data_IF_158107238655
#
_entry.id   IF_158107238655
#
_cell.length_a   1.000
_cell.length_b   1.000
_cell.length_c   1.000
_cell.angle_alpha   90.00
_cell.angle_beta   90.00
_cell.angle_gamma   90.00
#
_symmetry.space_group_name_H-M   'P 1'
#
loop_
_entity.id
_entity.type
_entity.pdbx_description
1 polymer ?
#
# COMPACT_ATOMS: atom_id res chain seq x y z
N UNK A 1 -10.54 8.75 14.36
CA UNK A 1 -10.95 7.81 14.66
C UNK A 1 -10.43 6.87 13.11
N UNK A 2 -9.22 6.44 13.32
CA UNK A 2 -8.39 5.71 12.34
C UNK A 2 -9.46 4.19 12.07
N UNK A 3 -9.90 4.01 11.74
CA UNK A 3 -10.86 2.22 11.47
C UNK A 3 -9.65 1.61 10.96
N UNK A 4 -9.35 1.07 12.00
CA UNK A 4 -7.98 -0.22 11.78
C UNK A 4 -8.91 -1.05 10.46
N UNK A 5 -8.24 -1.19 9.46
CA UNK A 5 -8.34 -2.00 8.27
C UNK A 5 -8.50 -3.32 8.64
N UNK A 6 -9.66 -4.41 8.45
CA UNK A 6 -9.91 -5.82 8.66
C UNK A 6 -8.92 -6.60 7.95
N UNK A 7 -7.97 -7.02 8.85
CA UNK A 7 -6.82 -7.99 8.76
C UNK A 7 -7.67 -8.62 7.39
N UNK A 8 -6.17 -8.88 6.43
CA UNK A 8 -6.51 -9.81 5.18
C UNK A 8 -6.56 -11.05 5.76
N UNK A 9 -6.63 -11.69 6.85
CA UNK A 9 -6.43 -12.81 7.24
C UNK A 9 -8.39 -13.31 7.54
N UNK A 10 -9.13 -12.10 8.15
CA UNK A 10 -10.81 -11.80 8.38
C UNK A 10 -11.03 -12.14 6.97
N UNK A 11 -10.64 -11.11 5.96
CA UNK A 11 -11.03 -11.47 4.35
C UNK A 11 -10.80 -12.75 4.15
N UNK A 12 -10.59 -12.80 4.04
CA UNK A 12 -9.90 -14.49 3.45
C UNK A 12 -10.47 -15.44 4.25
N UNK A 13 -11.13 -15.80 5.05
CA UNK A 13 -11.74 -16.13 6.44
C UNK A 13 -13.01 -16.39 5.69
N UNK A 14 -13.79 -15.39 5.81
CA UNK A 14 -15.27 -15.01 5.26
C UNK A 14 -15.09 -15.28 3.67
N UNK A 15 -14.14 -15.52 2.99
CA UNK A 15 -14.21 -15.70 1.24
C UNK A 15 -14.79 -17.56 1.68
N UNK A 16 -14.07 -17.86 2.48
CA UNK A 16 -13.81 -19.34 2.75
C UNK A 16 -15.09 -20.02 3.29
N UNK A 17 -15.40 -19.37 4.60
CA UNK A 17 -17.06 -19.65 5.43
C UNK A 17 -18.01 -19.20 4.54
N UNK A 18 -18.20 -18.09 3.80
CA UNK A 18 -19.19 -17.48 3.29
C UNK A 18 -19.06 -16.38 1.96
N UNK A 19 -18.76 -16.95 1.17
CA UNK A 19 -17.96 -16.23 -0.33
C UNK A 19 -18.70 -15.38 -0.44
N UNK A 20 -20.07 -15.14 -0.50
CA UNK A 20 -20.55 -13.75 -0.61
C UNK A 20 -19.84 -12.31 -0.24
N UNK A 21 -20.07 -12.72 1.31
CA UNK A 21 -19.15 -11.84 2.26
C UNK A 21 -18.54 -11.41 2.12
N UNK A 22 -17.33 -12.47 1.92
CA UNK A 22 -15.88 -12.64 1.56
C UNK A 22 -15.24 -11.43 -0.18
N UNK A 23 -16.59 -11.97 -0.70
CA UNK A 23 -16.26 -10.93 -2.45
C UNK A 23 -16.65 -9.78 -1.74
N UNK A 24 -17.51 -9.04 -1.17
CA UNK A 24 -17.94 -8.02 -0.39
C UNK A 24 -16.85 -7.48 0.26
N UNK A 25 -16.17 -7.97 1.06
CA UNK A 25 -14.61 -7.56 1.68
C UNK A 25 -13.73 -7.25 1.13
N UNK A 26 -13.29 -8.22 0.39
CA UNK A 26 -12.50 -8.24 -0.61
C UNK A 26 -12.85 -7.06 -1.93
N UNK A 27 -13.81 -6.29 -2.83
CA UNK A 27 -14.09 -5.08 -2.92
C UNK A 27 -14.04 -3.95 -2.13
N UNK A 28 -14.44 -4.36 -1.11
CA UNK A 28 -14.92 -2.72 -0.43
C UNK A 28 -13.35 -2.16 0.01
N UNK A 29 -12.82 -3.32 0.63
CA UNK A 29 -11.25 -3.45 0.93
C UNK A 29 -10.15 -2.98 -0.56
N UNK A 30 -10.76 -3.40 -1.59
CA UNK A 30 -9.82 -2.64 -2.93
C UNK A 30 -9.76 -1.25 -3.30
N UNK A 31 -11.16 -0.71 -2.92
CA UNK A 31 -11.74 0.64 -2.91
C UNK A 31 -11.43 1.27 -2.31
N UNK A 32 -11.41 1.07 -0.64
CA UNK A 32 -10.67 1.72 0.36
C UNK A 32 -9.56 2.11 0.54
N UNK A 33 -8.78 1.03 0.27
CA UNK A 33 -7.22 1.01 0.92
C UNK A 33 -5.86 1.66 -0.29
N UNK A 34 -6.10 3.28 -0.29
CA UNK A 34 -5.19 3.68 -0.23
C UNK A 34 -4.18 2.99 0.12
N UNK A 35 -3.86 2.26 0.93
CA UNK A 35 -2.27 1.63 1.45
C UNK A 35 -1.61 0.73 0.90
N UNK A 36 -2.62 -0.05 0.39
CA UNK A 36 -2.49 -1.08 -1.36
C UNK A 36 -1.47 -0.95 -2.31
N UNK A 37 -1.89 0.70 -2.44
CA UNK A 37 -1.51 0.96 -3.95
C UNK A 37 -0.27 1.64 -3.58
N UNK A 38 0.40 1.77 -2.43
CA UNK A 38 1.62 1.99 -2.05
C UNK A 38 2.63 1.29 -1.27
N UNK A 39 2.07 0.12 -0.57
CA UNK A 39 2.92 -1.36 -0.30
C UNK A 39 3.11 -1.91 -1.01
N UNK A 40 1.98 -2.31 -2.57
CA UNK A 40 2.22 -3.55 -2.94
C UNK A 40 2.01 -4.79 -2.84
N UNK A 41 1.98 -4.80 -1.16
CA UNK A 41 1.44 -5.87 -0.36
C UNK A 41 0.17 -6.61 -0.95
N UNK A 42 -0.07 -7.13 -1.97
CA UNK A 42 -1.47 -7.58 -2.38
C UNK A 42 -1.78 -9.27 -2.49
N UNK A 43 -0.46 -9.92 -1.51
CA UNK A 43 -0.86 -11.04 -1.13
C UNK A 43 -1.94 -11.77 -0.84
N UNK A 44 -3.14 -10.99 -0.36
CA UNK A 44 -4.03 -11.27 0.76
C UNK A 44 -5.32 -11.35 -0.96
N UNK A 45 -5.09 -10.27 -1.86
CA UNK A 45 -6.03 -10.05 -3.25
C UNK A 45 -5.68 -11.04 -3.79
N UNK A 46 -4.23 -11.60 -4.36
CA UNK A 46 -3.87 -12.36 -4.94
C UNK A 46 -3.81 -13.81 -4.26
N UNK A 47 -4.40 -14.13 -2.96
CA UNK A 47 -4.49 -15.63 -2.51
C UNK A 47 -6.19 -15.33 -2.92
N UNK A 48 -6.83 -14.09 -2.55
CA UNK A 48 -8.59 -14.35 -2.75
C UNK A 48 -8.71 -14.66 -4.08
N UNK A 49 -7.91 -14.35 -5.24
CA UNK A 49 -8.26 -14.30 -6.23
C UNK A 49 -7.54 -15.99 -6.73
N UNK A 50 -6.85 -16.39 -6.44
CA UNK A 50 -6.35 -17.77 -6.63
C UNK A 50 -7.46 -18.72 -5.85
N UNK A 51 -7.79 -18.50 -4.97
CA UNK A 51 -8.83 -19.29 -4.29
C UNK A 51 -10.39 -19.27 -5.20
N UNK A 52 -10.69 -18.30 -5.53
CA UNK A 52 -12.18 -18.43 -6.36
C UNK A 52 -11.63 -19.06 -7.94
N UNK A 53 -10.19 -18.96 -8.79
CA UNK A 53 -9.97 -19.51 -9.21
C UNK A 53 -10.17 -21.14 -9.30
N UNK A 54 -9.31 -22.12 -8.11
CA UNK A 54 -9.24 -22.96 -8.39
C UNK A 54 -10.56 -23.69 -7.91
N UNK A 55 -11.59 -22.73 -6.97
CA UNK A 55 -12.97 -23.35 -7.00
C UNK A 55 -13.48 -23.55 -8.41
N UNK A 56 -13.98 -22.31 -9.19
CA UNK A 56 -14.42 -22.45 -10.30
C UNK A 56 -13.55 -23.26 -11.48
N UNK A 57 -12.66 -23.38 -11.31
CA UNK A 57 -11.56 -24.50 -12.19
C UNK A 57 -12.43 -26.15 -11.54
N UNK A 58 -12.22 -26.40 -10.70
CA UNK A 58 -12.86 -27.42 -9.92
C UNK A 58 -14.55 -27.62 -10.03
N UNK A 59 -15.66 -26.37 -10.19
CA UNK A 59 -16.53 -26.42 -10.24
C UNK A 59 -16.69 -27.26 -12.24
N UNK A 60 -15.98 -26.11 -13.04
CA UNK A 60 -16.13 -26.50 -14.33
C UNK A 60 -15.41 -28.00 -14.34
N UNK A 61 -14.38 -28.57 -14.01
CA UNK A 61 -13.97 -29.88 -14.29
C UNK A 61 -14.96 -31.17 -13.87
N UNK A 62 -15.64 -31.00 -12.72
CA UNK A 62 -17.10 -31.73 -12.09
C UNK A 62 -17.76 -31.42 -13.84
N UNK A 63 -18.59 -30.54 -14.04
CA UNK A 63 -19.32 -30.75 -15.45
C UNK A 63 -18.81 -31.01 -16.52
N UNK A 64 -17.55 -31.65 -16.67
CA UNK A 64 -16.94 -32.07 -17.91
C UNK A 64 -16.70 -33.51 -17.75
N UNK A 65 -16.55 -33.88 -16.42
CA UNK A 65 -16.05 -35.20 -15.79
C UNK A 65 -17.39 -35.81 -15.60
N UNK A 66 -18.46 -35.50 -15.20
CA UNK A 66 -19.82 -36.75 -14.28
C UNK A 66 -20.28 -35.73 -15.26
N UNK A 67 -21.33 -36.58 -16.23
CA UNK A 67 -22.19 -36.95 -17.09
C UNK A 67 -23.48 -36.14 -16.19
N UNK A 68 -23.74 -36.46 -15.17
CA UNK A 68 -24.94 -36.08 -14.14
C UNK A 68 -24.18 -35.08 -13.43
N UNK A 69 -23.49 -33.95 -13.95
CA UNK A 69 -23.57 -32.79 -13.13
C UNK A 69 -24.55 -31.50 -14.06
N UNK A 70 -25.14 -30.85 -12.96
CA UNK A 70 -26.07 -29.66 -14.16
C UNK A 70 -25.28 -28.87 -14.75
N UNK A 71 -25.78 -28.66 -16.08
CA UNK A 71 -25.29 -27.38 -16.61
C UNK A 71 -24.75 -26.12 -15.71
N UNK A 72 -26.10 -25.86 -14.82
CA UNK A 72 -25.81 -24.60 -14.50
C UNK A 72 -24.43 -24.67 -13.20
N UNK A 73 -24.04 -25.91 -12.86
CA UNK A 73 -22.64 -25.54 -12.38
C UNK A 73 -21.20 -25.53 -13.09
N UNK A 74 -21.21 -25.27 -14.72
CA UNK A 74 -20.40 -25.16 -15.67
C UNK A 74 -20.36 -24.04 -15.60
N UNK A 75 -21.24 -23.18 -15.66
CA UNK A 75 -21.75 -21.60 -15.53
C UNK A 75 -21.31 -20.98 -14.65
N UNK A 76 -21.57 -21.65 -13.70
CA UNK A 76 -21.05 -21.03 -12.18
C UNK A 76 -19.56 -20.80 -12.19
N UNK A 77 -19.06 -22.28 -12.78
CA UNK A 77 -17.36 -22.04 -12.80
C UNK A 77 -16.84 -21.41 -13.56
N UNK A 78 -17.49 -21.25 -14.54
CA UNK A 78 -16.73 -20.22 -15.43
C UNK A 78 -17.10 -18.89 -14.97
N UNK A 79 -17.93 -18.19 -14.80
CA UNK A 79 -18.19 -16.89 -13.60
C UNK A 79 -16.97 -17.09 -12.72
N UNK A 80 -16.99 -18.04 -12.05
CA UNK A 80 -15.88 -18.11 -10.72
C UNK A 80 -14.12 -17.60 -11.24
N UNK A 81 -14.11 -18.07 -12.32
CA UNK A 81 -12.86 -18.43 -13.18
C UNK A 81 -12.21 -16.79 -13.52
N UNK A 82 -13.31 -16.12 -14.40
CA UNK A 82 -13.15 -15.13 -14.98
C UNK A 82 -13.10 -14.19 -14.14
N UNK A 83 -14.36 -14.28 -12.54
CA UNK A 83 -13.60 -13.03 -11.24
C UNK A 83 -12.76 -13.44 -10.76
N UNK A 84 -12.15 -14.32 -10.54
CA UNK A 84 -10.33 -14.93 -10.22
C UNK A 84 -9.27 -14.33 -10.83
N UNK A 85 -9.56 -14.36 -12.54
CA UNK A 85 -8.83 -14.04 -13.29
C UNK A 85 -8.41 -11.79 -13.41
N UNK A 86 -10.00 -11.63 -13.53
CA UNK A 86 -9.61 -9.87 -12.86
C UNK A 86 -9.54 -9.66 -11.38
N UNK A 87 -9.67 -9.87 -10.64
CA UNK A 87 -8.69 -9.86 -9.34
C UNK A 87 -7.36 -10.35 -9.16
N UNK A 88 -6.69 -11.47 -9.90
CA UNK A 88 -5.59 -11.23 -10.10
C UNK A 88 -4.64 -10.53 -11.12
N UNK A 89 -5.51 -9.85 -12.30
CA UNK A 89 -4.97 -8.71 -13.05
C UNK A 89 -4.79 -7.49 -12.00
N UNK A 90 -6.39 -7.44 -11.49
CA UNK A 90 -6.14 -6.53 -10.56
C UNK A 90 -4.84 -6.06 -9.19
N UNK A 91 -4.40 -7.15 -9.31
CA UNK A 91 -3.21 -7.20 -7.80
C UNK A 91 -2.34 -7.20 -8.30
N UNK A 92 -1.75 -7.69 -9.83
CA UNK A 92 -0.37 -7.51 -10.98
C UNK A 92 -0.42 -6.15 -10.67
N UNK A 93 -1.48 -5.44 -11.26
CA UNK A 93 -1.77 -4.05 -11.65
C UNK A 93 -1.04 -3.14 -10.67
N UNK A 94 -1.75 -3.12 -9.87
CA UNK A 94 -1.66 -2.60 -8.44
C UNK A 94 0.10 -2.62 -7.94
N UNK A 95 0.43 -4.10 -7.89
CA UNK A 95 2.07 -4.40 -7.82
C UNK A 95 2.87 -3.34 -7.97
N UNK A 96 2.68 -3.32 -9.80
CA UNK A 96 3.23 -2.62 -10.81
C UNK A 96 3.06 -1.02 -10.55
N UNK A 97 2.12 -0.45 -10.27
CA UNK A 97 1.58 1.01 -10.06
C UNK A 97 2.47 1.10 -8.40
N UNK A 98 2.64 0.54 -7.29
CA UNK A 98 3.44 0.53 -6.67
C UNK A 98 5.03 0.60 -6.75
N UNK A 99 5.51 0.38 -7.58
CA UNK A 99 6.77 0.34 -8.01
C UNK A 99 6.92 1.43 -8.26
N UNK A 100 6.02 1.85 -9.70
CA UNK A 100 6.62 3.04 -10.56
C UNK A 100 5.92 4.68 -9.26
N UNK A 101 5.17 4.44 -8.52
CA UNK A 101 5.06 5.36 -7.96
C UNK A 101 6.12 6.17 -6.71
N UNK A 102 7.07 4.76 -5.85
CA UNK A 102 8.28 5.09 -5.32
C UNK A 102 9.21 5.21 -6.21
N UNK A 103 8.99 5.20 -7.85
CA UNK A 103 10.20 5.66 -8.10
C UNK A 103 9.75 7.33 -8.78
N UNK A 104 8.84 7.39 -8.94
CA UNK A 104 8.54 9.20 -8.89
C UNK A 104 8.52 9.83 -7.88
N UNK A 105 8.64 9.19 -6.42
CA UNK A 105 8.85 9.72 -5.46
C UNK A 105 10.41 10.22 -5.15
N UNK A 106 10.93 9.02 -5.42
CA UNK A 106 12.14 8.83 -5.39
C UNK A 106 13.18 9.87 -6.59
N UNK A 107 12.60 9.82 -7.48
CA UNK A 107 13.05 10.55 -8.73
C UNK A 107 12.48 12.47 -8.29
N UNK A 108 11.28 12.93 -7.87
CA UNK A 108 10.74 14.32 -7.26
C UNK A 108 10.72 14.84 -6.15
N UNK A 109 11.00 13.73 -5.32
CA UNK A 109 11.62 14.24 -3.90
C UNK A 109 12.77 14.27 -3.65
N UNK A 110 13.55 12.84 -4.02
CA UNK A 110 14.85 12.62 -3.47
C UNK A 110 16.27 13.12 -5.01
N UNK A 111 15.74 13.16 -5.93
CA UNK A 111 16.29 13.43 -7.11
C UNK A 111 16.17 15.11 -7.20
N UNK A 112 14.92 15.46 -6.91
CA UNK A 112 14.32 16.87 -7.31
C UNK A 112 14.09 17.16 -8.88
N UNK A 113 14.05 16.14 -9.62
CA UNK A 113 13.59 16.28 -10.88
C UNK A 113 12.51 16.95 -10.72
N UNK A 114 11.91 18.10 -12.25
CA UNK A 114 10.39 18.82 -12.47
C UNK A 114 9.82 18.51 -13.10
N UNK A 115 11.12 18.27 -14.17
CA UNK A 115 10.21 17.85 -15.84
C UNK A 115 9.86 16.72 -15.90
N UNK A 116 8.50 16.37 -16.15
CA UNK A 116 7.73 15.79 -16.19
C UNK A 116 8.22 14.69 -17.60
N UNK A 117 8.37 15.39 -18.70
CA UNK A 117 9.47 14.55 -19.91
C UNK A 117 10.19 13.91 -19.40
N UNK A 118 11.38 14.23 -18.11
CA UNK A 118 12.55 13.38 -17.65
C UNK A 118 12.01 12.13 -16.55
N UNK A 119 10.76 12.76 -15.87
CA UNK A 119 10.12 11.61 -15.07
C UNK A 119 9.38 10.25 -16.13
N UNK A 120 8.83 10.66 -16.98
CA UNK A 120 8.25 10.02 -17.36
C UNK A 120 9.38 9.37 -18.52
N UNK A 121 10.38 9.35 -18.92
CA UNK A 121 11.15 8.32 -19.73
C UNK A 121 12.20 8.12 -19.01
N UNK A 122 12.86 8.44 -17.71
CA UNK A 122 12.93 8.07 -16.26
C UNK A 122 11.99 6.66 -15.67
N UNK A 123 11.22 6.58 -15.79
CA UNK A 123 9.97 5.79 -15.17
C UNK A 123 9.88 4.54 -16.33
N UNK A 124 10.20 4.36 -17.68
CA UNK A 124 9.69 3.67 -18.61
C UNK A 124 8.27 3.96 -19.41
N UNK A 125 7.76 4.94 -19.01
CA UNK A 125 6.05 5.01 -19.08
C UNK A 125 6.06 6.16 -20.12
N UNK A 126 5.03 6.41 -21.23
CA UNK A 126 4.40 7.76 -21.59
C UNK A 126 3.90 9.16 -21.08
N UNK A 127 4.53 10.05 -21.41
CA UNK A 127 3.79 11.39 -20.84
C UNK A 127 2.41 11.55 -19.94
N UNK A 128 1.36 10.96 -21.01
CA UNK A 128 0.61 11.12 -20.60
C UNK A 128 -0.37 10.12 -19.19
N UNK A 129 0.90 8.79 -18.84
CA UNK A 129 0.87 8.12 -18.25
C UNK A 129 1.20 8.65 -16.89
N UNK A 130 2.81 9.07 -16.85
CA UNK A 130 3.10 9.89 -15.95
C UNK A 130 2.53 11.24 -15.28
N UNK A 131 1.90 11.85 -15.83
CA UNK A 131 1.09 13.13 -15.89
C UNK A 131 -0.11 12.04 -15.05
N UNK A 132 -1.14 11.12 -15.45
CA UNK A 132 -2.34 10.92 -14.26
C UNK A 132 -1.43 10.21 -13.78
N UNK A 133 -1.18 9.05 -13.65
CA UNK A 133 0.49 8.79 -12.03
C UNK A 133 0.44 9.57 -11.32
N UNK A 134 1.21 11.04 -11.16
CA UNK A 134 1.17 12.03 -10.67
C UNK A 134 0.44 12.19 -10.03
N UNK A 135 -0.68 13.15 -10.81
CA UNK A 135 -1.72 13.35 -10.54
C UNK A 135 -2.61 12.50 -9.51
N UNK A 136 -2.72 11.29 -9.88
CA UNK A 136 -3.00 10.48 -8.89
C UNK A 136 -2.73 10.25 -7.42
N UNK A 137 -1.62 10.73 -7.56
CA UNK A 137 -0.65 10.51 -6.43
C UNK A 137 -0.53 12.24 -5.63
N UNK A 138 -0.97 13.25 -6.19
CA UNK A 138 -1.37 14.43 -5.78
C UNK A 138 -2.90 14.17 -4.98
N UNK A 139 -3.78 13.71 -5.66
CA UNK A 139 -5.17 13.53 -5.08
C UNK A 139 -5.12 12.59 -3.80
N UNK A 140 -4.40 11.45 -3.96
CA UNK A 140 -4.18 10.37 -2.90
C UNK A 140 -3.39 11.21 -1.56
N UNK A 141 -2.51 12.17 -1.83
CA UNK A 141 -1.88 12.93 -0.46
C UNK A 141 -0.71 12.05 -0.51
N UNK A 142 0.34 11.69 -1.38
CA UNK A 142 1.56 11.14 -1.63
C UNK A 142 2.49 12.27 -2.10
N UNK A 143 1.96 12.87 -2.67
CA UNK A 143 2.89 14.80 -3.26
C UNK A 143 2.21 15.35 -2.35
N UNK A 144 2.34 16.05 -1.26
CA UNK A 144 1.33 16.99 -0.19
C UNK A 144 2.32 18.18 -1.63
N UNK A 145 0.77 19.15 -1.25
CA UNK A 145 1.29 20.86 -2.15
C UNK A 145 2.37 20.38 -2.99
N UNK A 146 1.99 19.74 -3.92
CA UNK A 146 2.67 19.48 -5.12
C UNK A 146 1.14 19.43 -6.40
N UNK A 147 1.60 20.52 -7.21
CA UNK A 147 0.93 21.13 -8.59
C UNK A 147 1.92 20.53 -9.64
N UNK A 148 0.93 20.04 -11.04
CA UNK A 148 1.38 19.80 -12.35
C UNK A 148 1.21 21.26 -12.87
N UNK A 149 2.24 21.82 -13.56
CA UNK A 149 1.94 23.02 -14.38
C UNK A 149 1.90 22.55 -15.99
N UNK A 150 1.00 22.65 -16.66
CA UNK A 150 0.69 21.66 -18.25
C UNK A 150 1.41 22.33 -19.19
N UNK A 151 1.79 23.99 -18.84
CA UNK A 151 2.43 24.71 -20.00
C UNK A 151 4.03 24.57 -19.81
N UNK A 152 4.56 24.68 -19.00
CA UNK A 152 5.77 24.37 -18.11
C UNK A 152 6.24 23.18 -18.36
N UNK A 153 5.09 21.71 -18.38
CA UNK A 153 5.51 20.23 -18.36
C UNK A 153 6.22 20.32 -16.81
N UNK A 154 5.83 20.48 -16.42
CA UNK A 154 6.82 20.32 -14.45
C UNK A 154 5.97 20.06 -13.54
N UNK A 155 6.26 19.78 -12.70
CA UNK A 155 5.96 19.43 -10.98
C UNK A 155 6.49 20.18 -10.35
N UNK A 156 5.73 21.32 -9.56
CA UNK A 156 6.13 21.94 -8.51
C UNK A 156 5.39 21.28 -7.21
N UNK A 157 6.42 21.38 -6.28
CA UNK A 157 6.27 21.37 -4.79
C UNK A 157 6.52 22.77 -3.82
N UNK A 158 5.46 22.95 -3.19
CA UNK A 158 5.44 23.99 -2.48
C UNK A 158 6.53 23.71 -1.02
N UNK A 159 5.87 22.39 -0.76
CA UNK A 159 6.39 22.34 0.97
C UNK A 159 7.33 21.04 1.04
N UNK A 160 8.57 21.03 0.67
CA UNK A 160 9.64 19.78 0.88
C UNK A 160 9.66 18.89 2.80
N UNK A 161 8.92 18.13 2.33
CA UNK A 161 8.95 16.92 3.07
C UNK A 161 9.44 16.02 2.67
N UNK A 162 10.20 15.66 3.50
CA UNK A 162 10.89 13.68 3.00
C UNK A 162 9.84 12.76 3.56
N UNK A 163 9.50 12.44 2.68
CA UNK A 163 8.19 11.33 3.20
C UNK A 163 9.32 10.22 3.05
N UNK A 164 9.79 9.60 4.21
CA UNK A 164 10.06 8.35 4.54
C UNK A 164 9.15 7.44 4.53
N UNK A 165 9.25 6.32 3.39
CA UNK A 165 8.55 5.53 3.55
C UNK A 165 8.99 4.23 4.57
N UNK A 166 7.93 4.62 5.45
CA UNK A 166 7.65 3.25 6.49
C UNK A 166 7.74 1.78 6.00
N UNK A 167 8.88 1.34 5.11
CA UNK A 167 8.76 -0.34 4.85
C UNK A 167 8.44 -0.50 5.97
N UNK A 168 7.34 -1.50 6.46
CA UNK A 168 6.66 -2.31 7.69
C UNK A 168 7.86 -3.70 7.50
N UNK A 169 9.15 -3.35 7.73
CA UNK A 169 10.27 -4.25 8.17
C UNK A 169 9.84 -5.01 9.55
N UNK A 170 8.91 -6.35 9.02
CA UNK A 170 8.98 -7.08 9.78
C UNK A 170 10.75 -7.73 10.56
N UNK A 171 11.17 -7.29 11.61
CA UNK A 171 12.20 -8.00 12.34
C UNK A 171 13.48 -7.20 11.89
N UNK A 172 13.80 -6.35 12.38
CA UNK A 172 15.75 -6.09 12.91
C UNK A 172 15.27 -5.54 14.23
N UNK A 173 15.18 -5.41 15.41
CA UNK A 173 16.03 -4.90 16.36
C UNK A 173 17.14 -4.50 16.52
N UNK A 174 17.83 -3.15 16.31
CA UNK A 174 18.76 -2.75 16.02
C UNK A 174 18.00 -2.09 17.69
N UNK A 175 18.35 -2.10 19.16
CA UNK A 175 17.79 -0.98 19.79
C UNK A 175 18.93 -0.19 20.08
N UNK A 176 18.17 1.32 19.66
CA UNK A 176 18.34 2.56 20.17
C UNK A 176 17.68 2.23 21.99
N UNK A 177 17.86 2.15 22.63
CA UNK A 177 17.37 1.81 24.17
C UNK A 177 17.05 3.09 24.55
N UNK A 178 15.73 3.27 24.35
CA UNK A 178 14.66 4.68 24.99
C UNK A 178 14.68 4.39 26.44
N UNK A 179 15.37 5.02 27.47
CA UNK A 179 15.13 4.61 29.10
C UNK A 179 14.77 5.92 29.35
N UNK A 180 13.44 6.07 30.69
CA UNK A 180 12.86 7.09 31.08
C UNK A 180 13.51 7.58 32.27
N UNK A 181 13.99 8.69 31.92
CA UNK A 181 14.94 9.14 33.26
C UNK A 181 14.44 10.29 34.13
N UNK A 182 13.95 10.57 35.20
CA UNK A 182 13.72 12.07 35.51
C UNK A 182 14.69 12.78 35.66
N UNK A 183 14.50 14.12 35.31
CA UNK A 183 15.51 15.33 34.94
C UNK A 183 15.64 15.33 36.63
N UNK A 184 17.13 16.08 37.50
CA UNK A 184 17.49 16.83 38.07
C UNK A 184 17.03 17.77 38.77
N UNK A 185 16.74 18.62 37.61
CA UNK A 185 16.44 20.26 37.85
C UNK A 185 15.17 20.21 38.05
N UNK A 186 14.22 19.83 37.67
CA UNK A 186 13.00 20.18 37.54
C UNK A 186 11.99 18.91 37.97
N UNK A 187 12.48 17.65 38.52
CA UNK A 187 11.98 16.86 38.16
C UNK A 187 10.94 15.86 37.70
N UNK A 188 10.42 16.22 35.89
CA UNK A 188 9.90 15.38 34.61
C UNK A 188 10.57 14.70 34.85
N UNK A 189 9.84 13.64 33.91
CA UNK A 189 9.89 12.55 33.52
C UNK A 189 10.52 12.59 32.13
N UNK A 190 11.66 11.97 31.83
CA UNK A 190 12.31 13.04 29.74
C UNK A 190 12.76 11.18 29.50
N UNK A 191 12.19 11.35 28.12
CA UNK A 191 12.61 9.93 27.12
C UNK A 191 14.12 10.30 26.65
N UNK A 192 15.27 9.66 26.81
CA UNK A 192 16.18 9.93 26.77
C UNK A 192 17.04 8.34 25.78
N UNK A 193 18.07 9.02 25.13
CA UNK A 193 18.81 7.39 24.03
C UNK A 193 20.16 7.71 25.03
N UNK A 194 20.42 6.02 25.50
CA UNK A 194 21.77 5.51 26.08
C UNK A 194 22.69 5.81 25.84
N UNK A 195 23.61 6.92 25.86
CA UNK A 195 24.95 7.53 25.70
C UNK A 195 24.64 8.18 24.96
N UNK A 196 23.64 9.34 24.98
CA UNK A 196 23.33 10.88 24.15
C UNK A 196 23.28 11.18 25.45
N UNK A 197 23.46 12.70 25.39
CA UNK A 197 23.46 14.19 26.34
C UNK A 197 22.05 14.43 25.68
N UNK A 198 20.82 14.86 26.74
CA UNK A 198 20.03 15.08 25.75
C UNK A 198 19.33 16.42 27.14
N UNK A 199 18.67 17.13 25.96
CA UNK A 199 18.07 18.28 27.06
C UNK A 199 16.92 17.98 27.70
N UNK A 200 16.49 18.21 28.82
CA UNK A 200 15.11 18.39 29.38
C UNK A 200 14.11 19.43 28.74
N UNK A 201 13.16 18.65 28.38
CA UNK A 201 11.54 19.51 27.51
C UNK A 201 11.21 20.76 28.64
N UNK A 202 11.21 20.46 29.70
CA UNK A 202 10.74 21.56 30.62
C UNK A 202 11.43 22.21 30.80
N UNK A 203 13.04 21.84 31.24
CA UNK A 203 13.78 23.03 31.85
C UNK A 203 15.21 22.95 31.13
N UNK A 204 15.31 22.79 30.29
CA UNK A 204 16.93 23.06 29.72
C UNK A 204 17.55 21.91 29.88
N UNK A 205 17.62 21.02 31.21
CA UNK A 205 18.74 20.82 31.69
C UNK A 205 19.17 19.87 31.15
N UNK A 206 20.42 19.58 30.79
CA UNK A 206 21.11 18.09 30.64
C UNK A 206 20.96 17.13 31.25
N UNK A 207 20.76 15.87 30.76
CA UNK A 207 20.21 14.54 30.77
C UNK A 207 20.86 13.65 30.80
N UNK A 208 21.58 12.93 30.89
CA UNK A 208 22.33 11.53 30.55
C UNK A 208 21.61 10.33 31.37
N UNK A 209 21.76 9.22 30.34
CA UNK A 209 21.59 7.55 30.72
C UNK A 209 22.56 7.18 30.24
#
# INVERSE_FOLDING_TARGET
MEKKGTKWGWTIFWLIVFWPVGLFLVFKKLASDKSVLMSGKTGGISAAGWILAVIGVSGFLSAIFNPEADPSGAALGLIMIAGGAVILKKASNTKRTAIRYKKYIDLVVNQNVRSLDDIASSAGVSYDIAVKDLQNMIDLGYLRDASIHQDTREIILYQYVPVLYAQESTNAQASAQEVAVKCPGCGANNVVFVGKVSECEYCGTPINA
#
